data_IF_681697957766
#
_entry.id   IF_681697957766
#
_cell.length_a   1.000
_cell.length_b   1.000
_cell.length_c   1.000
_cell.angle_alpha   90.00
_cell.angle_beta   90.00
_cell.angle_gamma   90.00
#
_symmetry.space_group_name_H-M   'P 1'
#
loop_
_entity.id
_entity.type
_entity.pdbx_description
1 polymer ?
#
# COMPACT_ATOMS: atom_id res chain seq x y z
N UNK A 1 6.76 -7.08 -6.60
CA UNK A 1 6.76 -5.71 -5.60
C UNK A 1 6.19 -5.19 -5.21
N UNK A 2 5.30 -4.01 -6.08
CA UNK A 2 4.40 -3.16 -5.34
C UNK A 2 2.95 -3.92 -5.46
N UNK A 3 2.72 -4.43 -6.57
CA UNK A 3 1.48 -5.26 -6.51
C UNK A 3 1.43 -6.31 -5.37
N UNK A 4 2.49 -6.88 -5.14
CA UNK A 4 2.60 -8.11 -3.99
C UNK A 4 2.34 -7.24 -2.83
N UNK A 5 3.10 -5.88 -2.66
CA UNK A 5 2.30 -5.12 -1.33
C UNK A 5 1.16 -5.18 -1.31
N UNK A 6 0.55 -4.36 -2.26
CA UNK A 6 -0.77 -4.11 -1.94
C UNK A 6 -1.71 -5.05 -1.52
N UNK A 7 -1.35 -6.31 -2.24
CA UNK A 7 -2.13 -7.86 -1.51
C UNK A 7 -1.68 -8.60 -0.30
N UNK A 8 -0.56 -8.57 -0.07
CA UNK A 8 -0.24 -9.08 1.09
C UNK A 8 0.30 -8.68 2.40
N UNK A 9 0.63 -7.39 2.47
CA UNK A 9 0.65 -6.67 3.10
C UNK A 9 -0.29 -6.82 4.18
N UNK A 10 -0.15 -6.95 5.59
CA UNK A 10 -0.54 -7.20 6.86
C UNK A 10 -0.10 -6.58 8.01
N UNK A 11 -1.13 -6.04 8.61
CA UNK A 11 -1.74 -4.86 9.68
C UNK A 11 -2.04 -5.78 11.03
N UNK A 12 -1.38 -5.42 12.35
CA UNK A 12 -2.44 -6.67 13.18
C UNK A 12 -3.27 -5.30 13.84
N UNK A 13 -5.05 -5.33 14.30
CA UNK A 13 -5.28 -3.93 14.24
C UNK A 13 -4.63 -4.10 15.88
N UNK A 14 -4.26 -3.06 16.91
CA UNK A 14 -3.88 -3.00 18.44
C UNK A 14 -5.32 -3.13 18.88
N UNK A 15 -6.95 -3.72 18.17
CA UNK A 15 -7.70 -3.52 19.33
C UNK A 15 -8.40 -4.71 19.11
N UNK A 16 -8.92 -5.17 18.14
CA UNK A 16 -9.07 -6.42 18.09
C UNK A 16 -8.19 -7.61 18.05
N UNK A 17 -6.88 -7.31 17.42
CA UNK A 17 -5.71 -8.57 17.24
C UNK A 17 -5.96 -9.33 16.23
N UNK A 18 -6.78 -8.81 14.86
CA UNK A 18 -7.20 -9.33 13.92
C UNK A 18 -6.27 -8.83 12.67
N UNK A 19 -5.66 -9.58 12.27
CA UNK A 19 -5.21 -9.22 10.47
C UNK A 19 -5.79 -8.55 9.62
N UNK A 20 -5.31 -7.29 9.60
CA UNK A 20 -5.62 -6.31 8.22
C UNK A 20 -5.06 -6.11 7.19
N UNK A 21 -5.83 -6.24 6.43
CA UNK A 21 -5.29 -6.35 4.74
C UNK A 21 -5.30 -4.48 4.58
N UNK A 22 -4.42 -3.62 4.86
CA UNK A 22 -5.00 -2.36 4.87
C UNK A 22 -4.74 -1.68 3.23
N UNK A 23 -4.05 -2.30 2.44
CA UNK A 23 -3.82 -1.53 1.20
C UNK A 23 -5.21 -2.83 0.13
N UNK A 24 -5.20 -3.77 0.67
CA UNK A 24 -6.59 -4.58 0.06
C UNK A 24 -7.50 -4.07 0.00
N UNK A 25 -7.96 -3.86 1.21
CA UNK A 25 -9.01 -3.39 1.54
C UNK A 25 -9.66 -2.15 0.82
N UNK A 26 -8.60 -1.10 1.11
CA UNK A 26 -8.57 0.35 -0.22
C UNK A 26 -8.43 0.49 -1.47
N UNK A 27 -8.36 -1.03 -1.98
CA UNK A 27 -8.36 -1.03 -3.58
C UNK A 27 -9.35 -1.71 -4.00
N UNK A 28 -10.29 -2.56 -2.90
CA UNK A 28 -11.64 -3.11 -3.08
C UNK A 28 -12.98 -1.92 -2.70
N UNK A 29 -12.36 -1.35 -1.68
CA UNK A 29 -13.05 0.50 -2.01
C UNK A 29 -13.36 1.22 -2.97
N UNK A 30 -11.76 1.78 -4.00
CA UNK A 30 -11.85 1.56 -5.01
C UNK A 30 -12.43 1.40 -6.15
N UNK A 31 -12.60 0.02 -6.09
CA UNK A 31 -13.36 -0.79 -6.94
C UNK A 31 -14.61 -0.37 -7.40
N UNK A 32 -15.50 -0.68 -5.55
CA UNK A 32 -16.90 -0.23 -5.40
C UNK A 32 -16.93 0.92 -5.52
N UNK A 33 -16.63 2.10 -6.07
CA UNK A 33 -16.55 3.56 -5.91
C UNK A 33 -17.04 4.09 -4.57
N UNK A 34 -16.22 3.69 -3.56
CA UNK A 34 -16.62 4.09 -2.11
C UNK A 34 -15.56 4.96 -1.67
N UNK A 35 -14.16 4.76 -2.40
CA UNK A 35 -13.02 5.99 -2.16
C UNK A 35 -12.49 5.77 -3.68
N UNK A 36 -11.79 7.33 -3.22
CA UNK A 36 -11.40 8.14 -4.24
C UNK A 36 -9.73 8.34 -4.95
N UNK A 37 -9.38 7.71 -3.78
CA UNK A 37 -7.84 7.93 -3.34
C UNK A 37 -7.27 6.99 -2.90
N UNK A 38 -5.82 6.29 -3.28
CA UNK A 38 -5.13 4.92 -2.54
C UNK A 38 -3.99 5.57 -1.98
N UNK A 39 -4.07 5.22 -0.42
CA UNK A 39 -3.29 6.49 0.28
C UNK A 39 -2.33 5.18 0.84
N UNK A 40 -1.30 5.35 0.25
CA UNK A 40 0.30 4.24 0.71
C UNK A 40 0.95 5.38 1.56
N UNK A 41 1.17 4.75 3.09
CA UNK A 41 2.37 5.30 4.03
C UNK A 41 3.32 4.47 3.24
N UNK A 42 4.57 5.47 3.52
CA UNK A 42 5.78 4.86 3.62
C UNK A 42 6.73 3.87 4.48
N UNK A 43 6.12 4.10 5.53
CA UNK A 43 6.80 3.09 6.29
C UNK A 43 6.22 1.83 6.42
N UNK A 44 5.03 1.65 6.02
CA UNK A 44 4.61 0.40 6.25
C UNK A 44 5.73 -0.62 5.03
N UNK A 45 5.65 0.77 3.49
CA UNK A 45 6.34 -0.27 2.24
C UNK A 45 8.01 -0.19 2.98
N UNK A 46 8.42 0.51 3.76
CA UNK A 46 9.64 -0.04 4.42
C UNK A 46 9.59 -1.43 5.01
N UNK A 47 8.49 -1.47 5.86
CA UNK A 47 8.18 -2.52 7.14
C UNK A 47 8.46 -4.06 5.91
N UNK A 48 8.16 -3.78 4.50
CA UNK A 48 7.75 -4.98 3.28
C UNK A 48 9.16 -5.06 2.85
N UNK A 49 9.96 -3.75 2.68
CA UNK A 49 10.91 -3.81 1.72
C UNK A 49 11.96 -2.40 1.49
N UNK A 50 12.54 -2.45 2.49
CA UNK A 50 12.87 -1.02 2.75
C UNK A 50 14.10 -0.33 1.55
N UNK A 51 14.81 -1.37 0.09
CA UNK A 51 15.25 -0.63 -0.65
C UNK A 51 13.94 0.02 -1.63
N UNK A 52 12.49 -0.72 -1.68
CA UNK A 52 11.62 -0.23 -2.13
C UNK A 52 11.34 1.29 -1.84
N UNK A 53 11.31 1.28 -0.35
CA UNK A 53 10.73 2.45 0.26
C UNK A 53 11.79 3.51 -0.20
N UNK A 54 12.83 2.96 -0.02
CA UNK A 54 14.35 4.27 0.21
C UNK A 54 14.07 4.49 -2.09
N UNK A 55 13.83 3.37 -2.84
CA UNK A 55 13.70 3.91 -4.13
C UNK A 55 12.53 4.47 -4.52
N UNK A 56 11.45 4.64 -4.14
CA UNK A 56 9.99 5.71 -3.78
C UNK A 56 9.98 6.71 -3.69
N UNK A 57 11.43 7.00 -2.39
CA UNK A 57 11.06 8.46 -2.25
C UNK A 57 12.12 8.82 -2.91
N UNK A 58 13.12 8.29 -3.65
CA UNK A 58 14.30 9.01 -4.51
C UNK A 58 13.40 9.20 -5.39
N UNK A 59 12.37 8.62 -5.97
CA UNK A 59 11.66 8.79 -7.45
C UNK A 59 10.26 8.39 -7.51
N UNK A 60 9.46 9.69 -6.47
CA UNK A 60 8.38 9.18 -6.09
C UNK A 60 6.99 9.66 -8.04
N UNK A 61 7.60 10.67 -8.53
CA UNK A 61 6.90 10.60 -9.58
C UNK A 61 6.88 9.17 -10.50
N UNK A 62 7.66 8.54 -10.30
CA UNK A 62 7.96 7.49 -11.41
C UNK A 62 7.28 6.09 -10.94
N UNK A 63 7.41 6.28 -10.05
CA UNK A 63 6.37 4.96 -8.83
C UNK A 63 4.77 5.59 -8.66
N UNK A 64 4.19 6.23 -8.49
CA UNK A 64 2.84 6.95 -8.84
C UNK A 64 2.43 6.08 -10.27
N UNK A 65 2.85 7.06 -11.21
CA UNK A 65 3.17 6.31 -12.81
C UNK A 65 2.72 4.97 -13.21
N UNK A 66 4.12 4.47 -12.79
CA UNK A 66 3.73 2.45 -12.49
C UNK A 66 2.84 2.04 -11.89
N UNK A 67 1.82 2.56 -10.77
CA UNK A 67 1.13 2.23 -10.00
C UNK A 67 -0.54 2.42 -10.65
N UNK A 68 0.17 3.47 -11.80
CA UNK A 68 -1.68 4.39 -12.29
C UNK A 68 -1.95 3.56 -13.57
N UNK A 69 -0.67 3.13 -13.90
CA UNK A 69 -0.63 1.96 -15.59
C UNK A 69 -1.07 0.69 -14.97
#
# INVERSE_FOLDING_TARGET
QLKTFFEEFVTVDDKSGNKCFRYREQLTKIAHREQIALTVNLDDVRDFDDELAEAIVQNSKRYVNLITE
#
